data_IF_888732033579
#
_entry.id   IF_888732033579
#
_cell.length_a   1.000
_cell.length_b   1.000
_cell.length_c   1.000
_cell.angle_alpha   90.00
_cell.angle_beta   90.00
_cell.angle_gamma   90.00
#
_symmetry.space_group_name_H-M   'P 1'
#
loop_
_entity.id
_entity.type
_entity.pdbx_description
1 polymer ?
#
# COMPACT_ATOMS: atom_id res chain seq x y z
N UNK A 1 -5.93 10.94 6.97
CA UNK A 1 -7.58 10.01 6.82
C UNK A 1 -7.79 10.81 5.26
N UNK A 2 -7.41 12.08 4.95
CA UNK A 2 -7.87 12.59 3.90
C UNK A 2 -7.45 12.17 2.33
N UNK A 3 -6.22 11.70 2.56
CA UNK A 3 -5.18 10.92 1.50
C UNK A 3 -5.83 9.62 1.62
N UNK A 4 -6.00 8.89 2.55
CA UNK A 4 -6.50 7.13 2.67
C UNK A 4 -7.63 7.60 1.85
N UNK A 5 -8.99 8.73 2.28
CA UNK A 5 -9.98 8.17 1.43
C UNK A 5 -9.72 8.47 0.08
N UNK A 6 -9.19 9.26 -0.45
CA UNK A 6 -8.74 9.50 -1.90
C UNK A 6 -8.59 8.15 -2.05
N UNK A 7 -7.54 7.59 -1.79
CA UNK A 7 -7.22 6.26 -2.21
C UNK A 7 -8.00 5.79 -2.46
N UNK A 8 -8.81 5.20 -1.48
CA UNK A 8 -10.47 4.43 -1.52
C UNK A 8 -11.88 4.84 -2.72
N UNK A 9 -11.19 6.02 -2.84
CA UNK A 9 -12.13 6.50 -4.64
C UNK A 9 -11.01 6.09 -5.89
N UNK A 10 -10.30 6.42 -5.79
CA UNK A 10 -9.13 5.45 -6.83
C UNK A 10 -9.46 4.49 -6.70
N UNK A 11 -9.29 3.07 -5.82
CA UNK A 11 -9.19 1.86 -5.61
C UNK A 11 -11.03 1.55 -6.31
N UNK A 12 -11.76 2.23 -6.00
CA UNK A 12 -13.34 2.32 -6.41
C UNK A 12 -13.60 2.31 -8.08
N UNK A 13 -12.79 3.36 -8.53
CA UNK A 13 -13.11 3.96 -9.55
C UNK A 13 -12.26 2.94 -10.63
N UNK A 14 -11.33 2.06 -10.04
CA UNK A 14 -9.77 1.90 -10.91
C UNK A 14 -11.14 0.17 -11.25
N UNK A 15 -11.54 -0.50 -10.09
CA UNK A 15 -12.27 -1.42 -10.00
C UNK A 15 -13.27 -1.44 -10.98
N UNK A 16 -14.00 -0.52 -11.26
CA UNK A 16 -14.83 -0.36 -12.28
C UNK A 16 -14.41 0.01 -13.45
N UNK A 17 -13.87 0.96 -13.69
CA UNK A 17 -13.29 0.92 -14.92
C UNK A 17 -12.31 -0.27 -15.68
N UNK A 18 -12.05 -1.09 -14.97
CA UNK A 18 -11.24 -2.43 -15.09
C UNK A 18 -12.00 -3.35 -15.53
N UNK A 19 -13.25 -3.58 -14.72
CA UNK A 19 -13.67 -4.60 -15.14
C UNK A 19 -14.45 -4.19 -16.18
N UNK A 20 -14.99 -3.20 -16.82
CA UNK A 20 -15.95 -2.43 -18.01
C UNK A 20 -14.68 -2.99 -19.27
N UNK A 21 -13.17 -2.57 -19.17
CA UNK A 21 -12.42 -2.91 -19.80
C UNK A 21 -12.10 -4.57 -20.35
N UNK A 22 -12.00 -5.33 -19.39
CA UNK A 22 -11.90 -6.72 -19.15
C UNK A 22 -13.34 -7.34 -19.85
N UNK A 23 -13.26 -7.80 -21.13
CA UNK A 23 -14.15 -8.71 -21.46
C UNK A 23 -14.62 -10.42 -21.14
N UNK A 24 -13.37 -10.76 -20.08
CA UNK A 24 -13.26 -11.87 -19.63
C UNK A 24 -14.18 -12.10 -18.43
N UNK A 25 -15.02 -12.85 -18.14
CA UNK A 25 -16.31 -12.73 -17.10
C UNK A 25 -15.31 -13.78 -16.31
N UNK A 26 -14.60 -14.92 -16.38
CA UNK A 26 -13.94 -15.40 -15.30
C UNK A 26 -13.06 -14.20 -14.63
N UNK A 27 -12.85 -12.83 -15.28
CA UNK A 27 -11.68 -12.00 -14.41
C UNK A 27 -12.51 -10.92 -13.65
N UNK A 28 -12.76 -10.66 -12.21
CA UNK A 28 -13.91 -10.14 -11.90
C UNK A 28 -12.66 -9.27 -10.87
N UNK A 29 -12.84 -8.32 -11.00
CA UNK A 29 -12.20 -6.93 -10.14
C UNK A 29 -12.94 -6.47 -9.33
N UNK A 30 -12.68 -6.40 -8.42
CA UNK A 30 -13.70 -5.83 -7.18
C UNK A 30 -13.15 -5.36 -6.09
N UNK A 31 -13.88 -3.69 -5.45
CA UNK A 31 -12.83 -3.35 -4.40
C UNK A 31 -13.79 -3.63 -3.52
N UNK A 32 -13.47 -3.49 -2.06
CA UNK A 32 -14.29 -3.50 -0.66
C UNK A 32 -13.81 -2.47 0.23
N UNK A 33 -14.66 -2.27 0.74
CA UNK A 33 -14.17 -1.11 1.68
C UNK A 33 -14.40 -2.01 3.12
N UNK A 34 -13.04 -2.03 4.00
CA UNK A 34 -13.41 -2.62 4.89
C UNK A 34 -13.03 -1.71 6.46
N UNK A 35 -14.22 -0.66 6.62
CA UNK A 35 -13.70 0.54 7.48
C UNK A 35 -13.30 1.89 6.77
N UNK A 36 -12.51 2.21 7.74
CA UNK A 36 -11.85 3.71 7.92
C UNK A 36 -10.36 3.52 7.86
N UNK A 37 -9.52 2.35 8.23
CA UNK A 37 -8.63 1.82 8.10
C UNK A 37 -8.27 1.32 6.88
N UNK A 38 -9.09 0.39 6.55
CA UNK A 38 -8.90 -1.05 5.22
C UNK A 38 -9.45 -0.53 3.79
N UNK A 39 -8.89 -0.51 3.28
CA UNK A 39 -9.16 -0.74 1.57
C UNK A 39 -8.74 -2.22 0.85
N UNK A 40 -9.80 -2.94 0.01
CA UNK A 40 -8.72 -4.08 -0.63
C UNK A 40 -9.64 -4.15 -2.44
N UNK A 41 -8.35 -3.84 -3.02
CA UNK A 41 -8.79 -4.44 -4.65
C UNK A 41 -8.15 -6.02 -5.07
N UNK A 42 -9.30 -6.58 -5.36
CA UNK A 42 -8.74 -7.83 -5.80
C UNK A 42 -8.64 -7.48 -7.07
N UNK A 43 -8.39 -8.18 -8.16
CA UNK A 43 -7.96 -8.44 -9.25
C UNK A 43 -7.52 -9.78 -9.46
N UNK A 44 -7.61 -10.96 -10.70
CA UNK A 44 -7.10 -12.12 -10.87
C UNK A 44 -7.15 -13.30 -9.70
N UNK A 45 -5.82 -13.24 -9.30
CA UNK A 45 -6.11 -14.50 -8.23
C UNK A 45 -5.63 -13.59 -6.67
N UNK A 46 -4.92 -12.31 -6.82
CA UNK A 46 -4.62 -11.40 -6.10
C UNK A 46 -5.24 -10.63 -5.06
N UNK A 47 -5.37 -10.34 -4.12
CA UNK A 47 -6.02 -9.25 -3.83
C UNK A 47 -4.92 -8.27 -2.67
N UNK A 48 -4.89 -6.79 -3.29
CA UNK A 48 -4.11 -5.81 -2.57
C UNK A 48 -4.69 -5.07 -1.12
N UNK A 49 -4.33 -5.37 -0.10
CA UNK A 49 -4.84 -4.70 1.05
C UNK A 49 -4.03 -3.64 1.30
N UNK A 50 -4.68 -2.39 1.17
CA UNK A 50 -4.59 -0.97 1.64
C UNK A 50 -4.77 -0.85 3.08
N UNK A 51 -3.38 -0.55 4.34
CA UNK A 51 -3.65 -0.69 5.25
C UNK A 51 -3.33 0.73 6.01
N UNK A 52 -4.16 1.66 6.67
CA UNK A 52 -3.38 2.82 6.72
C UNK A 52 -3.38 2.73 8.87
N UNK A 53 -2.25 2.97 9.28
CA UNK A 53 -1.88 2.59 10.17
C UNK A 53 -2.40 4.54 11.15
N UNK A 54 -3.13 3.62 12.29
CA UNK A 54 -3.05 4.57 13.46
C UNK A 54 -2.39 5.87 14.00
N UNK A 55 -1.35 5.27 14.33
CA UNK A 55 -0.38 5.91 14.54
C UNK A 55 0.66 6.86 13.90
N UNK A 56 1.23 7.76 14.09
CA UNK A 56 2.30 8.07 13.34
C UNK A 56 3.35 7.83 13.35
N UNK A 57 4.65 8.30 13.11
CA UNK A 57 5.86 7.29 13.46
C UNK A 57 6.72 8.73 12.81
N UNK A 58 7.90 9.02 13.28
CA UNK A 58 9.24 9.30 13.17
C UNK A 58 10.44 8.29 12.58
N UNK A 59 11.26 8.85 11.65
CA UNK A 59 12.18 8.26 11.78
C UNK A 59 13.68 8.45 12.49
N UNK A 60 14.04 6.86 12.45
CA UNK A 60 15.23 6.97 13.61
C UNK A 60 16.02 8.60 13.26
N UNK A 61 16.85 8.64 14.10
CA UNK A 61 17.90 10.32 14.11
C UNK A 61 18.65 10.09 13.20
N UNK A 62 19.11 8.73 12.78
CA UNK A 62 20.57 8.20 11.76
C UNK A 62 20.17 8.25 10.33
N UNK A 63 18.82 8.82 10.17
CA UNK A 63 18.70 8.70 8.56
C UNK A 63 18.71 10.09 8.11
N UNK A 64 18.88 9.97 6.95
CA UNK A 64 19.25 10.92 5.76
C UNK A 64 18.25 12.27 5.74
N UNK A 65 16.57 11.63 6.10
CA UNK A 65 15.60 12.73 5.84
C UNK A 65 15.75 13.58 7.31
N UNK A 66 16.58 13.56 8.27
CA UNK A 66 16.47 14.45 9.50
C UNK A 66 18.01 15.94 9.18
N UNK A 67 18.65 14.79 8.31
CA UNK A 67 19.68 15.61 7.16
C UNK A 67 19.42 17.42 6.40
N UNK A 68 18.52 16.89 5.72
CA UNK A 68 17.89 17.50 4.77
C UNK A 68 17.44 18.94 5.58
N UNK A 69 17.45 20.20 4.83
CA UNK A 69 16.91 21.20 5.15
C UNK A 69 15.32 21.76 5.32
N UNK A 70 14.38 21.04 4.77
CA UNK A 70 13.10 21.00 4.76
C UNK A 70 12.99 19.92 6.06
N UNK A 71 13.69 19.12 6.97
CA UNK A 71 13.00 18.99 8.11
C UNK A 71 13.97 19.72 8.97
N UNK A 72 15.05 20.25 8.92
CA UNK A 72 15.81 21.19 9.55
C UNK A 72 15.12 22.49 9.93
N UNK A 73 14.33 23.01 9.15
CA UNK A 73 12.94 24.00 9.45
C UNK A 73 12.11 23.73 9.84
N UNK A 74 11.69 22.64 9.73
CA UNK A 74 10.66 22.07 10.63
C UNK A 74 10.35 20.29 11.16
N UNK A 75 11.14 20.39 12.14
CA UNK A 75 11.32 19.02 12.97
C UNK A 75 9.97 18.14 12.64
N UNK A 76 8.67 18.71 12.56
CA UNK A 76 7.31 18.00 12.65
C UNK A 76 6.97 17.62 11.11
N UNK A 77 8.05 17.48 10.20
CA UNK A 77 7.91 17.13 8.93
C UNK A 77 8.84 15.62 8.83
N UNK A 78 9.50 15.15 9.63
CA UNK A 78 9.78 14.07 9.61
C UNK A 78 8.71 13.05 10.54
N UNK A 79 7.55 13.04 11.02
CA UNK A 79 6.74 12.56 11.44
C UNK A 79 5.71 12.59 10.31
N UNK A 80 5.11 10.92 9.94
CA UNK A 80 4.56 10.64 8.96
C UNK A 80 3.43 9.64 9.28
N UNK A 81 2.34 10.01 8.79
CA UNK A 81 1.60 8.29 8.43
C UNK A 81 1.88 7.61 7.55
N UNK A 82 1.41 6.38 8.22
CA UNK A 82 1.87 5.09 7.30
C UNK A 82 0.44 4.60 6.69
N UNK A 83 0.63 3.93 5.15
CA UNK A 83 0.03 3.09 4.66
C UNK A 83 0.78 2.08 4.47
N UNK A 84 0.56 0.68 4.98
CA UNK A 84 0.65 -0.40 4.14
C UNK A 84 0.42 -1.18 2.95
N UNK A 85 0.90 -1.59 2.02
CA UNK A 85 0.07 -2.38 0.77
C UNK A 85 0.77 -3.83 0.93
N UNK A 86 -0.04 -4.44 1.47
CA UNK A 86 0.73 -6.03 1.32
C UNK A 86 -0.45 -6.70 0.04
N UNK A 87 0.28 -7.89 -0.43
CA UNK A 87 -0.68 -8.65 -1.45
C UNK A 87 -0.92 -9.39 -0.52
N UNK A 88 -2.15 -10.28 -0.94
CA UNK A 88 -2.75 -12.08 -0.58
C UNK A 88 -3.10 -12.82 -1.56
N UNK A 89 -3.05 -13.86 -1.27
CA UNK A 89 -4.02 -14.92 -2.55
C UNK A 89 -5.54 -14.46 -2.02
N UNK A 90 -6.16 -14.21 -3.12
CA UNK A 90 -7.59 -13.83 -2.89
C UNK A 90 -8.47 -14.73 -2.24
N UNK A 91 -8.05 -16.23 -2.39
CA UNK A 91 -8.61 -17.34 -1.89
C UNK A 91 -8.42 -17.33 -0.10
N UNK A 92 -6.49 -16.55 0.38
CA UNK A 92 -6.60 -16.79 1.58
C UNK A 92 -8.10 -15.73 2.20
N UNK A 93 -7.93 -14.66 1.98
CA UNK A 93 -9.28 -13.76 2.44
C UNK A 93 -10.48 -14.21 2.34
N UNK A 94 -10.85 -14.87 1.19
CA UNK A 94 -12.20 -15.09 1.37
C UNK A 94 -12.53 -16.75 1.82
N UNK A 95 -12.01 -17.31 1.88
CA UNK A 95 -11.87 -18.26 3.04
C UNK A 95 -11.70 -18.29 4.39
N UNK A 96 -11.22 -17.30 4.77
CA UNK A 96 -10.58 -17.27 6.74
C UNK A 96 -9.65 -18.03 6.78
N UNK A 97 -8.86 -18.05 5.40
CA UNK A 97 -7.29 -18.93 6.06
C UNK A 97 -6.30 -18.41 6.50
N UNK A 98 -6.38 -18.49 8.01
CA UNK A 98 -5.51 -17.81 8.77
C UNK A 98 -4.99 -17.98 8.61
N UNK A 99 -4.28 -18.83 8.40
CA UNK A 99 -2.52 -19.55 8.42
C UNK A 99 -1.56 -18.94 7.29
N UNK A 100 -2.56 -18.63 6.02
CA UNK A 100 -2.13 -18.24 5.35
C UNK A 100 -1.18 -16.78 5.04
N UNK A 101 -0.59 -16.83 4.64
CA UNK A 101 0.93 -15.22 4.48
C UNK A 101 0.05 -14.65 3.33
N UNK A 102 0.58 -13.03 4.09
CA UNK A 102 0.13 -11.92 3.04
C UNK A 102 1.69 -11.57 2.94
N UNK A 103 2.14 -10.75 1.75
CA UNK A 103 3.76 -10.12 1.71
C UNK A 103 3.90 -8.53 1.93
N UNK A 104 4.43 -7.61 2.61
CA UNK A 104 3.88 -6.26 2.62
C UNK A 104 4.69 -6.03 1.18
N UNK A 105 4.33 -5.29 0.23
CA UNK A 105 5.40 -5.10 -0.75
C UNK A 105 5.76 -3.60 -1.04
N UNK A 106 4.65 -2.85 -0.37
CA UNK A 106 5.03 -1.37 -0.16
C UNK A 106 4.36 -0.64 1.44
N UNK A 107 5.29 0.49 1.47
CA UNK A 107 4.76 1.27 2.49
C UNK A 107 5.06 3.04 2.28
N UNK A 108 3.44 3.41 2.09
CA UNK A 108 3.39 4.70 1.82
C UNK A 108 3.86 5.76 3.30
N UNK A 109 4.54 6.57 3.43
CA UNK A 109 4.65 7.36 3.89
C UNK A 109 4.30 9.18 3.93
N UNK A 110 3.58 9.65 4.54
CA UNK A 110 3.15 10.71 4.37
C UNK A 110 3.27 11.75 5.59
N UNK A 111 3.66 12.71 5.75
CA UNK A 111 3.60 13.63 6.41
C UNK A 111 2.59 14.99 6.51
N UNK A 112 2.46 16.09 7.00
CA UNK A 112 1.36 16.90 7.35
C UNK A 112 1.51 17.91 6.18
N UNK A 113 2.58 18.31 5.45
CA UNK A 113 2.75 18.99 4.45
C UNK A 113 2.39 18.46 2.88
N UNK A 114 1.84 16.96 3.33
CA UNK A 114 1.54 16.25 2.09
C UNK A 114 2.45 15.55 1.13
N UNK A 115 3.69 15.74 1.85
CA UNK A 115 4.99 15.32 1.00
C UNK A 115 5.06 13.89 1.45
N UNK A 116 5.55 12.66 0.19
CA UNK A 116 5.93 11.46 0.68
C UNK A 116 7.04 10.75 -0.21
N UNK A 117 6.99 9.73 0.52
CA UNK A 117 7.86 8.80 -0.48
C UNK A 117 7.42 7.34 -0.01
N UNK A 118 7.68 6.39 -0.85
CA UNK A 118 7.41 5.14 -1.16
C UNK A 118 8.46 4.27 -0.27
N UNK A 119 8.81 3.22 0.20
CA UNK A 119 9.54 1.98 0.87
C UNK A 119 8.85 0.71 0.12
N UNK A 120 9.57 0.36 -0.88
CA UNK A 120 9.31 -0.85 -1.40
C UNK A 120 9.94 -1.64 -2.30
N UNK A 121 9.47 -2.46 -2.99
CA UNK A 121 10.67 -3.36 -3.89
C UNK A 121 10.88 -2.73 -5.10
N UNK A 122 11.65 -3.37 -5.70
CA UNK A 122 11.93 -2.49 -7.31
C UNK A 122 11.33 -0.85 -7.01
N UNK A 123 10.59 -1.09 -8.71
CA UNK A 123 10.15 0.52 -9.23
C UNK A 123 9.26 1.02 -8.04
N UNK A 124 8.64 0.12 -6.74
CA UNK A 124 7.45 1.10 -5.85
C UNK A 124 8.38 1.77 -5.46
N UNK A 125 9.47 1.02 -4.83
CA UNK A 125 10.95 2.26 -3.84
C UNK A 125 11.92 3.19 -4.80
N UNK A 126 11.73 2.84 -6.26
CA UNK A 126 12.54 3.55 -6.58
C UNK A 126 11.61 4.70 -7.75
N UNK A 127 10.67 5.12 -7.73
CA UNK A 127 10.00 5.67 -8.54
C UNK A 127 9.09 7.00 -7.84
N UNK A 128 9.26 6.59 -6.53
CA UNK A 128 8.70 7.36 -5.15
C UNK A 128 10.00 7.72 -4.49
N UNK A 129 10.77 7.94 -4.15
CA UNK A 129 11.80 8.62 -3.40
C UNK A 129 12.06 10.09 -3.07
N UNK A 130 11.54 10.96 -3.84
CA UNK A 130 11.77 12.41 -3.62
C UNK A 130 11.30 13.20 -2.62
N UNK A 131 10.96 12.64 -1.20
CA UNK A 131 10.31 13.16 -0.13
C UNK A 131 10.07 14.85 0.52
N UNK A 132 11.39 15.51 -0.07
CA UNK A 132 11.41 16.78 -0.13
C UNK A 132 10.65 17.72 -0.82
N UNK A 133 10.72 17.03 -2.35
CA UNK A 133 10.35 18.09 -3.57
C UNK A 133 8.72 17.06 -4.09
N UNK A 134 8.53 16.00 -3.96
CA UNK A 134 7.14 15.44 -4.40
C UNK A 134 6.40 15.76 -3.25
N UNK A 135 5.02 15.81 -3.48
CA UNK A 135 3.72 15.80 -2.76
C UNK A 135 2.41 15.35 -3.44
N UNK A 136 1.61 14.40 -2.60
CA UNK A 136 1.28 13.12 -3.15
C UNK A 136 -0.18 13.93 -3.37
N UNK A 137 -0.87 13.86 -4.69
CA UNK A 137 -1.51 13.54 -5.24
C UNK A 137 -2.46 12.91 -6.26
N UNK A 138 -3.70 12.67 -6.94
CA UNK A 138 -4.40 11.28 -7.28
C UNK A 138 -3.63 11.00 -8.39
N UNK A 139 -2.28 11.47 -9.33
CA UNK A 139 -1.81 10.70 -10.09
C UNK A 139 -0.79 9.70 -9.34
N UNK A 140 -0.01 10.40 -8.22
CA UNK A 140 0.90 9.60 -8.05
C UNK A 140 0.24 8.42 -7.13
N UNK A 141 -1.21 8.18 -6.84
CA UNK A 141 -1.92 7.55 -5.76
C UNK A 141 -2.03 5.99 -7.21
N UNK A 142 -2.48 6.85 -8.22
CA UNK A 142 -3.01 5.97 -9.09
C UNK A 142 -1.36 5.34 -9.68
N UNK A 143 -0.44 5.82 -10.19
CA UNK A 143 0.70 4.94 -10.03
C UNK A 143 1.36 4.42 -9.22
N UNK A 144 1.20 5.06 -8.43
CA UNK A 144 1.35 3.89 -6.25
C UNK A 144 0.70 2.33 -6.82
N UNK A 145 -0.55 2.56 -7.17
CA UNK A 145 -1.77 1.37 -7.42
C UNK A 145 -1.64 0.72 -8.65
N UNK A 146 -1.22 1.06 -9.51
CA UNK A 146 -0.40 0.28 -11.00
C UNK A 146 0.72 -0.01 -10.64
N UNK A 147 1.72 0.46 -10.15
CA UNK A 147 2.91 -0.19 -9.68
C UNK A 147 3.05 -1.52 -8.72
N UNK A 148 1.64 -1.41 -7.70
CA UNK A 148 1.85 -2.56 -7.01
C UNK A 148 0.93 -3.63 -7.60
N UNK A 149 -0.23 -2.99 -8.10
CA UNK A 149 -1.01 -4.49 -9.28
C UNK A 149 0.41 -5.15 -10.06
N UNK A 150 0.91 -4.38 -11.09
CA UNK A 150 1.86 -5.01 -11.71
C UNK A 150 2.77 -5.75 -10.96
N UNK A 151 3.59 -5.26 -9.48
CA UNK A 151 4.40 -6.13 -9.03
C UNK A 151 3.31 -7.36 -8.84
N UNK A 152 2.64 -7.43 -8.43
CA UNK A 152 1.63 -8.87 -7.37
C UNK A 152 1.38 -9.73 -8.78
N UNK A 153 0.85 -9.07 -9.98
CA UNK A 153 1.04 -9.97 -11.00
C UNK A 153 2.22 -10.48 -11.38
N UNK A 154 2.97 -10.36 -11.25
CA UNK A 154 5.09 -10.30 -11.52
C UNK A 154 5.37 -11.21 -10.75
N UNK A 155 4.95 -11.15 -9.16
CA UNK A 155 5.07 -11.69 -7.90
C UNK A 155 5.25 -13.79 -8.38
N UNK A 156 4.13 -14.06 -8.49
CA UNK A 156 3.64 -15.77 -8.83
C UNK A 156 5.00 -16.04 -9.68
N UNK A 157 5.92 -15.08 -10.53
CA UNK A 157 6.64 -15.66 -11.26
C UNK A 157 8.10 -15.58 -11.02
N UNK A 158 8.47 -15.19 -10.12
CA UNK A 158 9.78 -15.17 -8.83
C UNK A 158 9.47 -15.51 -7.64
N UNK A 159 9.96 -16.96 -7.18
CA UNK A 159 9.93 -16.95 -5.98
C UNK A 159 11.09 -16.71 -5.36
N UNK A 160 10.93 -15.70 -4.09
CA UNK A 160 11.17 -14.78 -3.63
C UNK A 160 12.52 -15.41 -2.37
N UNK A 161 13.52 -15.10 -1.78
CA UNK A 161 14.19 -15.94 -1.24
C UNK A 161 13.21 -15.70 0.54
N UNK A 162 13.36 -17.04 1.13
CA UNK A 162 12.27 -17.19 2.34
C UNK A 162 12.72 -16.48 3.41
N UNK A 163 14.16 -15.13 3.74
CA UNK A 163 14.58 -14.34 4.01
C UNK A 163 14.24 -13.16 3.62
N UNK A 164 13.74 -12.99 2.57
CA UNK A 164 13.61 -11.07 1.82
C UNK A 164 12.32 -11.34 1.89
N UNK A 165 11.44 -12.18 2.38
CA UNK A 165 9.67 -12.18 2.43
C UNK A 165 8.99 -11.25 3.89
N UNK A 166 9.34 -10.48 4.15
CA UNK A 166 8.25 -9.64 5.22
C UNK A 166 6.62 -10.43 4.99
N UNK A 167 6.70 -11.06 5.78
CA UNK A 167 5.04 -12.28 5.51
C UNK A 167 4.10 -11.43 6.92
N UNK A 168 2.89 -11.31 6.79
CA UNK A 168 2.08 -10.86 7.71
C UNK A 168 0.51 -11.78 7.44
N UNK A 169 0.06 -12.57 8.59
CA UNK A 169 -1.19 -13.37 8.48
C UNK A 169 -2.30 -13.23 8.66
N UNK A 170 -3.07 -13.68 7.89
CA UNK A 170 -4.66 -13.37 7.72
C UNK A 170 -4.83 -12.82 9.47
N UNK A 171 -4.87 -14.25 10.06
CA UNK A 171 -4.87 -13.50 11.81
C UNK A 171 -4.59 -12.58 12.11
N UNK A 172 -3.39 -12.13 11.88
CA UNK A 172 -2.96 -10.60 12.44
C UNK A 172 -3.47 -9.77 11.94
N UNK A 173 -3.79 -9.87 10.46
CA UNK A 173 -4.55 -8.54 10.29
C UNK A 173 -6.19 -8.38 10.34
N UNK A 174 -7.05 -9.26 10.76
CA UNK A 174 -7.93 -9.28 11.65
C UNK A 174 -8.11 -9.10 13.07
N UNK A 175 -6.97 -9.31 13.37
CA UNK A 175 -6.79 -9.12 15.02
C UNK A 175 -6.91 -7.06 15.00
N UNK A 176 -6.06 -6.49 13.99
CA UNK A 176 -5.68 -5.55 14.27
C UNK A 176 -6.98 -4.47 14.08
N UNK A 177 -8.34 -5.68 12.91
CA UNK A 177 -9.56 -4.80 13.26
C UNK A 177 -10.45 -5.23 14.10
N UNK A 178 -10.20 -6.12 15.22
CA UNK A 178 -11.12 -6.11 16.39
C UNK A 178 -10.49 -5.54 17.73
N UNK A 179 -9.64 -4.31 17.56
CA UNK A 179 -8.90 -3.56 18.32
C UNK A 179 -9.56 -2.07 18.32
#
# INVERSE_FOLDING_TARGET
KEVFAEIQEILSAKAMRLNTAVSDADVNISYEESGDFDAKLRFSGDTLLFHMHTNIFDFESSRQIHKTSYVKEDKMRSFCGLINIYNFLSDSLKYNRLNDAGFLIARIFINKDSHFFVEGDKELGFLFNDFVNQQINKEHMDNIINSAMEYSLNFDLETPDLNDVKMVSVHEILDINNN
#
